data_IF_191732387375
#
_entry.id   IF_191732387375
#
_cell.length_a   1.000
_cell.length_b   1.000
_cell.length_c   1.000
_cell.angle_alpha   90.00
_cell.angle_beta   90.00
_cell.angle_gamma   90.00
#
_symmetry.space_group_name_H-M   'P 1'
#
loop_
_entity.id
_entity.type
_entity.pdbx_description
1 polymer ?
#
# COMPACT_ATOMS: atom_id res chain seq x y z
N UNK A 1 -0.35 14.12 -11.14
CA UNK A 1 -1.12 13.45 -10.25
C UNK A 1 -0.77 12.48 -9.34
N UNK A 2 -1.89 12.09 -8.07
CA UNK A 2 -1.76 11.33 -7.56
C UNK A 2 -1.30 10.14 -7.29
N UNK A 3 -0.39 9.35 -6.55
CA UNK A 3 -0.51 8.30 -6.96
C UNK A 3 -0.62 7.50 -4.79
N UNK A 4 -0.93 6.31 -4.90
CA UNK A 4 -0.83 5.32 -4.15
C UNK A 4 0.07 4.70 -3.59
N UNK A 5 0.89 4.52 -3.17
CA UNK A 5 2.13 3.66 -2.83
C UNK A 5 1.56 2.79 -1.68
N UNK A 6 1.71 1.88 -2.10
CA UNK A 6 1.97 0.35 -1.78
C UNK A 6 3.05 -0.26 -0.77
N UNK A 7 2.75 -1.60 0.15
CA UNK A 7 4.11 -1.86 1.10
C UNK A 7 5.37 -2.62 -0.24
N UNK A 8 5.00 -2.97 -1.29
CA UNK A 8 6.05 -3.05 -2.28
C UNK A 8 7.06 -2.06 -2.56
N UNK A 9 6.67 -1.06 -2.99
CA UNK A 9 7.38 0.24 -2.90
C UNK A 9 8.58 0.44 -1.92
N UNK A 10 7.80 0.54 -0.36
CA UNK A 10 8.50 0.84 0.54
C UNK A 10 9.90 -0.85 0.81
N UNK A 11 9.43 -1.88 0.53
CA UNK A 11 10.08 -2.76 0.25
C UNK A 11 11.43 -2.59 -0.61
N UNK A 12 10.69 -2.34 -1.79
CA UNK A 12 12.09 -2.47 -2.94
C UNK A 12 13.00 -1.20 -2.48
N UNK A 13 12.54 -0.09 -2.27
CA UNK A 13 13.21 1.19 -1.15
C UNK A 13 14.68 0.22 -0.15
N UNK A 14 13.89 -0.23 0.64
CA UNK A 14 15.12 -1.08 1.49
C UNK A 14 16.03 -1.94 1.06
N UNK A 15 15.54 -2.53 0.11
CA UNK A 15 16.15 -3.51 -0.61
C UNK A 15 17.43 -2.89 -1.59
N UNK A 16 17.55 -1.48 -1.78
CA UNK A 16 18.42 -0.37 -2.74
C UNK A 16 18.00 -0.94 -3.90
N UNK A 17 16.52 -1.58 -4.15
CA UNK A 17 16.09 -1.29 -5.65
C UNK A 17 15.93 -0.18 -6.20
N UNK A 18 16.18 -0.04 -7.56
CA UNK A 18 15.96 1.46 -8.08
C UNK A 18 14.17 1.46 -8.35
N UNK A 19 13.78 2.12 -7.86
CA UNK A 19 12.55 2.36 -7.85
C UNK A 19 12.54 3.08 -9.34
N UNK A 20 11.88 2.85 -10.87
CA UNK A 20 11.64 3.50 -11.48
C UNK A 20 10.99 4.83 -11.21
N UNK A 21 11.47 6.46 -12.13
CA UNK A 21 10.74 7.32 -11.85
C UNK A 21 8.88 7.26 -12.58
N UNK A 22 8.37 7.98 -11.49
CA UNK A 22 7.21 7.76 -12.00
C UNK A 22 6.83 9.25 -12.54
N UNK A 23 7.04 8.91 -13.60
CA UNK A 23 6.61 10.14 -14.68
C UNK A 23 5.16 10.75 -14.96
N UNK A 24 4.92 11.98 -14.01
CA UNK A 24 3.65 12.90 -13.86
C UNK A 24 3.42 12.34 -12.56
N UNK A 25 3.61 11.85 -11.81
CA UNK A 25 3.23 11.76 -10.35
C UNK A 25 3.54 13.34 -9.59
N UNK A 26 2.42 13.63 -9.42
CA UNK A 26 3.23 15.10 -8.41
C UNK A 26 3.05 15.25 -6.84
N UNK A 27 2.47 14.07 -6.27
CA UNK A 27 1.84 13.55 -5.24
C UNK A 27 2.30 12.47 -4.88
N UNK A 28 1.77 11.81 -3.64
CA UNK A 28 2.03 10.47 -3.31
C UNK A 28 1.19 10.30 -1.74
N UNK A 29 0.77 9.12 -1.70
CA UNK A 29 -0.31 9.27 -0.31
C UNK A 29 -0.15 7.35 -0.45
N UNK A 30 -0.41 7.24 1.10
CA UNK A 30 -0.49 6.05 1.79
C UNK A 30 -1.69 5.29 1.90
N UNK A 31 -1.82 4.22 2.23
CA UNK A 31 -2.69 3.47 3.14
C UNK A 31 -2.71 3.27 4.33
N UNK A 32 -4.07 3.37 4.97
CA UNK A 32 -3.84 2.42 6.37
C UNK A 32 -3.59 0.97 6.69
N UNK A 33 -4.02 0.12 4.83
CA UNK A 33 -3.38 -1.09 4.94
C UNK A 33 -2.03 -1.52 4.73
N UNK A 34 -1.05 0.11 4.26
CA UNK A 34 0.43 -0.40 4.18
C UNK A 34 0.79 -0.26 5.19
N UNK A 35 0.28 0.58 6.35
CA UNK A 35 1.20 0.80 7.82
C UNK A 35 1.10 -0.25 8.07
N UNK A 36 -0.46 -1.25 8.37
CA UNK A 36 -0.66 -2.72 9.08
C UNK A 36 0.24 -3.57 8.19
N UNK A 37 0.81 -3.33 7.19
CA UNK A 37 1.61 -4.31 6.44
C UNK A 37 3.06 -4.11 6.97
N UNK A 38 3.47 -2.94 6.64
CA UNK A 38 4.92 -2.48 7.22
C UNK A 38 4.98 -2.91 9.31
N UNK A 39 4.07 -2.44 9.60
CA UNK A 39 3.97 -2.68 11.04
C UNK A 39 3.62 -4.32 11.40
N UNK A 40 3.46 -5.23 10.42
CA UNK A 40 3.95 -6.65 10.23
C UNK A 40 4.91 -6.64 9.96
N UNK A 41 5.36 -6.47 9.13
CA UNK A 41 7.37 -6.75 8.89
C UNK A 41 7.77 -6.32 9.68
N UNK A 42 7.71 -5.63 10.50
CA UNK A 42 8.54 -5.02 11.74
C UNK A 42 8.32 -5.57 12.70
N UNK A 43 7.00 -6.19 13.23
CA UNK A 43 6.91 -7.25 14.42
C UNK A 43 7.00 -8.97 13.81
N UNK A 44 7.38 -8.87 12.48
CA UNK A 44 8.04 -10.69 12.18
C UNK A 44 9.38 -10.41 11.95
N UNK A 45 10.16 -9.51 12.17
CA UNK A 45 11.55 -9.22 11.54
C UNK A 45 12.70 -9.89 12.91
N UNK A 46 13.30 -10.43 12.40
CA UNK A 46 14.98 -10.88 13.03
C UNK A 46 15.50 -9.42 13.38
N UNK A 47 16.59 -9.37 14.52
CA UNK A 47 17.11 -8.46 15.05
C UNK A 47 18.17 -7.96 14.42
N UNK A 48 18.39 -8.67 13.46
CA UNK A 48 19.61 -7.84 12.66
C UNK A 48 18.00 -6.90 11.31
N UNK A 49 17.19 -7.80 11.05
CA UNK A 49 15.83 -6.82 9.89
C UNK A 49 15.46 -5.89 10.67
N UNK A 50 14.80 -5.85 11.58
CA UNK A 50 13.99 -5.04 12.54
C UNK A 50 14.46 -3.59 12.55
N UNK A 51 15.90 -3.14 12.77
CA UNK A 51 16.12 -1.97 12.93
C UNK A 51 15.88 -1.14 11.41
N UNK A 52 15.91 -1.72 10.23
CA UNK A 52 15.56 -0.83 8.79
C UNK A 52 14.17 -1.19 8.46
N UNK A 53 13.46 -2.03 9.27
CA UNK A 53 11.39 -2.06 9.00
C UNK A 53 10.90 -0.55 9.87
N UNK A 54 11.89 -0.52 11.13
CA UNK A 54 11.36 0.12 12.04
C UNK A 54 11.61 1.82 11.58
N UNK A 55 12.73 2.13 11.05
CA UNK A 55 13.05 3.23 9.96
C UNK A 55 12.32 3.23 8.79
N UNK A 56 11.48 2.55 8.64
CA UNK A 56 10.98 2.54 7.16
C UNK A 56 9.54 3.45 7.55
N UNK A 57 8.81 2.44 8.68
CA UNK A 57 7.54 2.56 9.64
C UNK A 57 7.80 3.73 9.91
N UNK A 58 8.22 4.63 10.64
CA UNK A 58 8.88 5.64 10.79
C UNK A 58 8.80 6.89 10.43
N UNK A 59 9.42 6.34 8.83
CA UNK A 59 9.49 7.45 7.52
C UNK A 59 8.15 7.46 7.17
N UNK A 60 7.31 6.43 7.08
CA UNK A 60 5.92 6.40 6.61
C UNK A 60 5.26 7.24 7.55
N UNK A 61 5.17 7.08 8.87
CA UNK A 61 4.20 7.76 9.51
C UNK A 61 4.33 9.19 9.85
N UNK A 62 5.66 9.60 9.61
CA UNK A 62 6.28 11.16 9.77
C UNK A 62 5.72 11.93 8.46
N UNK A 63 5.84 11.20 7.41
CA UNK A 63 5.32 11.62 6.18
C UNK A 63 4.03 11.85 5.63
N UNK A 64 3.46 10.64 5.84
CA UNK A 64 1.99 10.59 5.56
C UNK A 64 0.77 10.77 6.19
N UNK A 65 -0.46 11.31 6.28
CA UNK A 65 -1.34 10.93 7.21
C UNK A 65 -2.52 10.13 5.95
N UNK A 66 -2.05 8.66 6.31
CA UNK A 66 -2.66 7.78 5.68
C UNK A 66 -3.85 7.54 5.76
N UNK A 67 -4.46 7.32 4.15
CA UNK A 67 -6.03 7.25 3.94
C UNK A 67 -6.82 5.97 4.37
N UNK A 68 -7.89 6.16 5.23
CA UNK A 68 -8.19 5.42 6.13
C UNK A 68 -9.07 4.30 5.09
N UNK A 69 -9.20 2.82 5.37
CA UNK A 69 -10.26 2.20 4.73
C UNK A 69 -11.80 2.59 5.70
N UNK A 70 -12.22 3.51 4.42
CA UNK A 70 -13.90 3.67 5.36
C UNK A 70 -14.84 3.02 4.73
N UNK A 71 -16.11 3.02 4.86
CA UNK A 71 -17.53 2.87 4.24
C UNK A 71 -17.63 2.56 2.96
N UNK A 72 -16.97 3.48 2.43
CA UNK A 72 -17.06 3.42 0.99
C UNK A 72 -15.72 2.82 0.30
N UNK A 73 -14.82 2.74 0.72
CA UNK A 73 -13.26 1.76 0.60
C UNK A 73 -14.19 0.60 0.81
N UNK A 74 -14.82 -0.08 1.93
CA UNK A 74 -15.01 -1.08 1.87
C UNK A 74 -16.26 -1.76 1.05
N UNK A 75 -17.42 -0.39 0.53
CA UNK A 75 -18.55 -1.03 -0.79
C UNK A 75 -17.26 -1.26 -1.90
N UNK A 76 -16.19 -0.64 -2.12
CA UNK A 76 -15.58 -0.65 -3.60
C UNK A 76 -14.68 -2.21 -3.31
N UNK A 77 -14.12 -2.37 -2.34
CA UNK A 77 -13.32 -3.48 -2.09
C UNK A 77 -14.31 -4.84 -2.38
N UNK A 78 -15.98 -4.78 -1.96
CA UNK A 78 -16.58 -6.07 -1.95
C UNK A 78 -16.76 -6.11 -3.83
N UNK A 79 -17.28 -4.33 -4.64
CA UNK A 79 -17.27 -4.64 -5.80
C UNK A 79 -16.24 -5.70 -6.47
N UNK A 80 -15.27 -5.12 -6.34
CA UNK A 80 -13.91 -5.55 -7.11
C UNK A 80 -13.25 -7.41 -6.26
N UNK A 81 -13.77 -7.48 -5.16
CA UNK A 81 -13.63 -8.63 -5.10
C UNK A 81 -14.82 -9.67 -5.26
N UNK A 82 -15.89 -9.05 -5.69
CA UNK A 82 -16.94 -9.85 -6.56
C UNK A 82 -16.97 -10.27 -7.94
N UNK A 83 -15.77 -9.55 -8.52
CA UNK A 83 -15.28 -9.80 -9.79
C UNK A 83 -14.68 -10.47 -10.07
N UNK A 84 -13.27 -10.58 -8.90
CA UNK A 84 -12.79 -11.94 -8.66
C UNK A 84 -12.45 -13.19 -8.82
N UNK A 85 -13.69 -13.15 -7.25
CA UNK A 85 -14.26 -13.69 -7.23
C UNK A 85 -15.57 -14.81 -8.45
N UNK A 86 -16.11 -14.08 -9.48
CA UNK A 86 -16.89 -14.86 -10.34
C UNK A 86 -15.83 -14.95 -11.80
N UNK A 87 -14.75 -14.57 -11.61
CA UNK A 87 -13.55 -15.18 -12.38
C UNK A 87 -12.90 -16.40 -12.01
N UNK A 88 -12.83 -16.83 -10.38
CA UNK A 88 -12.91 -17.84 -10.16
C UNK A 88 -11.04 -17.43 -9.86
N UNK A 89 -10.75 -16.20 -9.71
CA UNK A 89 -9.42 -15.72 -9.02
C UNK A 89 -9.12 -15.81 -7.60
N UNK A 90 -8.36 -15.84 -7.59
CA UNK A 90 -7.57 -15.48 -5.88
C UNK A 90 -8.06 -14.24 -5.65
N UNK A 91 -8.85 -13.87 -4.38
CA UNK A 91 -8.95 -12.10 -3.74
C UNK A 91 -7.75 -12.23 -2.86
N UNK A 92 -6.78 -11.76 -3.40
CA UNK A 92 -6.00 -11.06 -2.25
C UNK A 92 -6.31 -10.08 -1.41
N UNK A 93 -6.94 -10.11 -0.19
CA UNK A 93 -8.09 -8.88 0.74
C UNK A 93 -6.92 -7.95 0.78
N UNK A 94 -5.85 -7.68 1.25
CA UNK A 94 -5.06 -6.40 1.40
C UNK A 94 -4.45 -6.10 0.19
N UNK A 95 -4.41 -6.17 -0.83
CA UNK A 95 -4.12 -5.59 -2.26
C UNK A 95 -5.40 -4.89 -2.83
N UNK A 96 -6.71 -6.06 -2.39
CA UNK A 96 -7.96 -4.95 -2.76
C UNK A 96 -8.18 -4.00 -2.06
N UNK A 97 -7.88 -4.30 -1.28
CA UNK A 97 -8.55 -3.20 -0.25
C UNK A 97 -7.45 -1.82 -0.59
N UNK A 98 -5.91 -2.12 -0.74
CA UNK A 98 -5.17 -0.91 -1.45
C UNK A 98 -5.72 0.01 -2.76
N UNK A 99 -6.48 -1.64 -3.73
CA UNK A 99 -6.70 -0.69 -4.99
C UNK A 99 -8.23 -0.02 -4.48
N UNK A 100 -9.03 -0.50 -3.74
CA UNK A 100 -10.33 0.05 -3.79
C UNK A 100 -9.84 1.49 -2.63
N UNK A 101 -9.04 1.72 -2.29
CA UNK A 101 -8.77 2.82 -1.78
C UNK A 101 -8.61 3.76 -2.74
N UNK A 102 -7.68 3.67 -3.50
CA UNK A 102 -6.99 4.25 -4.41
C UNK A 102 -8.23 4.79 -5.71
N UNK A 103 -9.33 4.24 -6.12
CA UNK A 103 -10.43 3.96 -6.88
C UNK A 103 -11.32 4.55 -6.07
N UNK A 104 -11.37 4.89 -4.92
CA UNK A 104 -12.46 5.61 -4.11
C UNK A 104 -11.96 7.44 -4.40
N UNK A 105 -10.71 7.14 -3.57
CA UNK A 105 -9.41 8.34 -4.01
C UNK A 105 -9.57 9.05 -5.40
N UNK A 106 -9.73 8.36 -6.66
CA UNK A 106 -9.53 8.91 -7.65
C UNK A 106 -7.66 8.90 -8.38
N UNK A 107 -7.46 8.36 -7.52
CA UNK A 107 -5.71 8.24 -7.42
C UNK A 107 -5.22 6.79 -8.27
N UNK A 108 -4.13 7.06 -8.57
CA UNK A 108 -3.21 5.48 -9.74
C UNK A 108 -3.13 4.60 -7.87
N UNK A 109 -2.99 3.45 -8.07
CA UNK A 109 -2.55 2.59 -7.62
C UNK A 109 -1.27 2.48 -8.06
N UNK A 110 -0.09 2.64 -7.02
CA UNK A 110 1.39 2.74 -7.90
C UNK A 110 2.51 1.96 -6.88
N UNK A 111 2.30 0.83 -7.70
CA UNK A 111 3.55 -0.08 -7.47
C UNK A 111 4.67 0.57 -8.70
N UNK A 112 5.77 0.41 -8.81
CA UNK A 112 7.01 0.80 -9.89
C UNK A 112 7.00 -0.50 -10.93
#
# INVERSE_FOLDING_TARGET
MRALLDTSFFVATESGRPLGAMEGVTDTEVSVVTVAELTLGVLMANDDDRPARVATLSAVESTWDPLPVDAEVARQFARVAAVLHAERRRVPILDVLVAATAMVEGILAGSP
#
